data_IF_360500164550
#
_entry.id   IF_360500164550
#
_cell.length_a   1.000
_cell.length_b   1.000
_cell.length_c   1.000
_cell.angle_alpha   90.00
_cell.angle_beta   90.00
_cell.angle_gamma   90.00
#
_symmetry.space_group_name_H-M   'P 1'
#
loop_
_entity.id
_entity.type
_entity.pdbx_description
1 polymer ?
#
# COMPACT_ATOMS: atom_id res chain seq x y z
N UNK A 1 -13.44 -10.31 48.33
CA UNK A 1 -14.71 -9.82 47.25
C UNK A 1 -14.89 -8.08 46.88
N UNK A 2 -15.35 -7.62 47.12
CA UNK A 2 -14.85 -6.01 46.74
C UNK A 2 -13.42 -5.45 46.09
N UNK A 3 -12.29 -5.67 46.26
CA UNK A 3 -10.93 -5.56 46.30
C UNK A 3 -10.34 -6.39 45.37
N UNK A 4 -11.08 -7.59 45.12
CA UNK A 4 -10.33 -8.48 43.83
C UNK A 4 -11.60 -8.10 42.90
N UNK A 5 -12.52 -7.54 42.88
CA UNK A 5 -13.67 -7.14 41.65
C UNK A 5 -12.74 -5.60 40.93
N UNK A 6 -11.91 -4.77 42.19
CA UNK A 6 -11.68 -3.48 41.87
C UNK A 6 -10.16 -3.50 41.39
N UNK A 7 -8.94 -5.09 41.40
CA UNK A 7 -7.96 -5.38 41.20
C UNK A 7 -8.65 -6.08 39.56
N UNK A 8 -9.69 -6.27 39.08
CA UNK A 8 -10.25 -7.21 38.22
C UNK A 8 -10.27 -6.40 37.07
N UNK A 9 -11.15 -5.02 37.61
CA UNK A 9 -11.65 -3.69 36.98
C UNK A 9 -10.47 -3.05 36.38
N UNK A 10 -9.31 -2.66 37.11
CA UNK A 10 -8.30 -1.82 37.11
C UNK A 10 -7.32 -1.97 35.94
N UNK A 11 -6.76 -4.11 35.80
CA UNK A 11 -6.69 -4.88 35.09
C UNK A 11 -7.14 -4.85 33.74
N UNK A 12 -8.19 -4.90 33.51
CA UNK A 12 -9.12 -4.91 32.09
C UNK A 12 -9.03 -3.81 31.84
N UNK A 13 -9.10 -2.73 32.56
CA UNK A 13 -9.19 -1.12 32.25
C UNK A 13 -7.65 -1.13 31.35
N UNK A 14 -6.55 -1.36 32.43
CA UNK A 14 -5.34 -1.49 31.86
C UNK A 14 -4.84 -1.98 30.56
N UNK A 15 -5.52 -2.87 30.53
CA UNK A 15 -5.39 -3.88 29.15
C UNK A 15 -6.17 -3.30 27.74
N UNK A 16 -7.40 -2.54 28.13
CA UNK A 16 -7.74 -2.02 27.26
C UNK A 16 -6.97 -1.16 26.57
N UNK A 17 -6.63 -0.14 27.70
CA UNK A 17 -5.66 1.17 27.18
C UNK A 17 -4.64 1.00 26.59
N UNK A 18 -3.65 -0.11 26.85
CA UNK A 18 -2.55 -0.57 26.38
C UNK A 18 -3.12 -1.23 24.93
N UNK A 19 -4.38 -1.63 25.08
CA UNK A 19 -4.28 -2.58 23.51
C UNK A 19 -4.47 -1.09 22.66
N UNK A 20 -5.49 -0.29 23.02
CA UNK A 20 -5.62 0.79 21.93
C UNK A 20 -4.50 1.66 21.21
N UNK A 21 -3.93 1.97 23.03
CA UNK A 21 -2.58 2.44 22.70
C UNK A 21 -1.57 1.95 21.77
N UNK A 22 -1.55 0.78 21.45
CA UNK A 22 -0.40 -0.16 21.09
C UNK A 22 -1.49 0.23 18.79
N UNK A 23 -2.75 -0.01 18.91
CA UNK A 23 -3.23 0.21 17.64
C UNK A 23 -3.30 1.26 17.34
N UNK A 24 -3.18 2.76 18.13
CA UNK A 24 -3.00 4.05 17.97
C UNK A 24 -1.67 4.42 17.17
N UNK A 25 -0.24 3.85 18.00
CA UNK A 25 0.56 3.94 18.03
C UNK A 25 1.70 3.10 16.42
N UNK A 26 0.25 1.68 16.12
CA UNK A 26 1.02 1.36 14.69
C UNK A 26 0.35 2.34 13.45
N UNK A 27 -1.10 2.81 14.23
CA UNK A 27 -1.96 3.56 12.69
C UNK A 27 -1.14 5.03 12.47
N UNK A 28 -0.47 5.75 13.41
CA UNK A 28 0.01 6.81 13.19
C UNK A 28 1.49 6.44 12.94
N UNK A 29 1.90 5.09 13.25
CA UNK A 29 3.60 5.05 12.45
C UNK A 29 3.20 4.63 10.78
N UNK A 30 2.02 3.91 10.59
CA UNK A 30 1.76 3.32 8.80
C UNK A 30 1.21 4.89 8.67
N UNK A 31 0.72 6.05 9.24
CA UNK A 31 0.30 6.81 8.25
C UNK A 31 1.99 7.89 8.19
N UNK A 32 2.13 7.80 9.26
CA UNK A 32 3.80 8.70 8.59
C UNK A 32 4.88 7.89 8.05
N UNK A 33 4.60 7.08 7.71
CA UNK A 33 5.60 5.79 6.76
C UNK A 33 5.03 6.46 5.23
N UNK A 34 3.59 6.14 5.13
CA UNK A 34 3.26 6.15 3.89
C UNK A 34 3.10 8.03 3.11
N UNK A 35 3.33 9.11 4.11
CA UNK A 35 3.09 10.07 3.71
C UNK A 35 5.15 10.49 3.45
N UNK A 36 5.78 9.91 4.36
CA UNK A 36 7.23 9.34 3.73
C UNK A 36 7.53 8.95 2.33
N UNK A 37 6.82 8.15 1.93
CA UNK A 37 6.65 7.73 0.94
C UNK A 37 5.99 8.33 -0.37
N UNK A 38 4.83 9.07 0.30
CA UNK A 38 4.42 9.94 -0.77
C UNK A 38 5.28 11.09 -1.01
N UNK A 39 6.03 11.89 -0.26
CA UNK A 39 6.72 13.01 -0.62
C UNK A 39 8.03 12.70 -1.38
N UNK A 40 8.40 11.03 -1.23
CA UNK A 40 9.46 10.69 -2.17
C UNK A 40 8.94 10.68 -3.80
N UNK A 41 7.38 10.30 -4.05
CA UNK A 41 7.10 9.79 -5.08
C UNK A 41 6.52 11.66 -5.78
N UNK A 42 6.43 12.87 -4.91
CA UNK A 42 6.08 13.77 -5.41
C UNK A 42 7.23 14.79 -5.59
N UNK A 43 8.32 14.62 -5.11
CA UNK A 43 9.69 15.22 -5.37
C UNK A 43 9.87 14.60 -6.99
N UNK A 44 9.60 13.39 -7.36
CA UNK A 44 10.13 12.77 -8.43
C UNK A 44 9.43 12.80 -9.42
N UNK A 45 10.32 13.77 -10.51
CA UNK A 45 9.40 14.06 -11.57
C UNK A 45 8.52 12.81 -12.20
N UNK A 46 6.96 13.36 -13.29
CA UNK A 46 6.69 12.25 -13.23
C UNK A 46 7.35 11.82 -15.01
N UNK A 47 7.32 10.24 -15.12
CA UNK A 47 8.57 9.94 -16.15
C UNK A 47 7.30 9.61 -17.39
N UNK A 48 7.61 10.45 -18.35
CA UNK A 48 7.03 10.68 -19.82
C UNK A 48 6.87 8.78 -20.44
N UNK A 49 5.50 9.26 -20.61
CA UNK A 49 5.28 7.90 -21.57
C UNK A 49 5.98 7.17 -22.59
N UNK A 50 6.41 6.53 -22.87
CA UNK A 50 7.60 6.23 -24.33
C UNK A 50 8.12 4.92 -23.97
N UNK A 51 8.90 4.19 -24.97
CA UNK A 51 9.73 3.40 -24.71
C UNK A 51 11.07 3.00 -24.17
N UNK A 52 10.95 1.98 -23.13
CA UNK A 52 11.42 1.55 -21.71
C UNK A 52 10.46 2.05 -20.33
N UNK A 53 9.75 2.59 -21.35
CA UNK A 53 8.66 2.79 -19.52
C UNK A 53 7.39 1.62 -19.61
N UNK A 54 6.60 1.56 -18.39
CA UNK A 54 5.78 0.75 -17.90
C UNK A 54 4.33 1.52 -17.35
N UNK A 55 3.34 1.58 -18.17
CA UNK A 55 2.27 2.16 -17.60
C UNK A 55 1.17 1.67 -16.93
N UNK A 56 1.14 1.49 -15.72
CA UNK A 56 0.84 0.80 -14.56
C UNK A 56 -0.26 1.36 -14.31
N UNK A 57 -1.86 0.40 -14.47
CA UNK A 57 -3.33 1.05 -13.60
C UNK A 57 -3.45 -0.40 -12.21
N UNK A 58 -3.02 0.41 -11.20
CA UNK A 58 -3.81 -0.51 -10.28
C UNK A 58 -5.33 -0.35 -9.71
N UNK A 59 -5.77 -1.10 -9.18
CA UNK A 59 -7.39 -1.38 -9.45
C UNK A 59 -7.41 -1.58 -7.66
N UNK A 60 -8.34 -0.91 -6.78
CA UNK A 60 -8.26 -1.04 -5.56
C UNK A 60 -9.23 -1.85 -5.16
N UNK A 61 -9.29 -2.47 -3.69
CA UNK A 61 -10.57 -3.29 -3.21
C UNK A 61 -12.04 -2.50 -3.26
N UNK A 62 -12.06 -1.42 -3.29
CA UNK A 62 -13.00 0.01 -3.38
C UNK A 62 -13.63 -0.49 -4.63
N UNK A 63 -13.00 -0.76 -5.98
CA UNK A 63 -13.10 -0.39 -7.44
C UNK A 63 -12.70 0.68 -8.06
N UNK A 64 -11.76 1.73 -7.10
CA UNK A 64 -11.20 2.38 -7.56
C UNK A 64 -10.06 2.35 -8.33
N UNK A 65 -9.33 3.13 -9.43
CA UNK A 65 -8.60 2.87 -10.34
C UNK A 65 -7.42 4.15 -10.11
N UNK A 66 -6.26 4.13 -9.83
CA UNK A 66 -4.82 4.83 -10.06
C UNK A 66 -3.80 4.40 -11.21
N UNK A 67 -3.34 5.39 -11.80
CA UNK A 67 -2.42 4.98 -12.87
C UNK A 67 -1.23 5.98 -12.57
N UNK A 68 -0.11 5.44 -13.25
CA UNK A 68 1.44 5.93 -12.71
C UNK A 68 2.11 5.41 -13.99
N UNK A 69 3.23 5.79 -14.78
CA UNK A 69 3.98 5.43 -15.12
C UNK A 69 5.27 5.13 -14.50
N UNK A 70 6.18 3.80 -14.95
CA UNK A 70 7.50 3.66 -14.08
C UNK A 70 8.21 3.39 -15.45
N UNK A 71 9.66 3.32 -14.83
CA UNK A 71 10.50 3.02 -15.90
C UNK A 71 10.86 1.31 -15.68
N UNK A 72 11.17 0.71 -17.30
CA UNK A 72 10.85 -0.81 -17.24
C UNK A 72 11.99 -1.07 -16.32
N UNK A 73 13.07 -0.58 -15.96
CA UNK A 73 14.40 -1.38 -15.09
C UNK A 73 13.92 -0.91 -13.66
N UNK A 74 12.73 -0.35 -13.44
CA UNK A 74 12.11 -0.20 -11.37
C UNK A 74 11.87 -1.56 -10.97
N UNK A 75 12.36 -1.64 -9.90
CA UNK A 75 11.86 -2.74 -9.34
C UNK A 75 10.42 -3.33 -8.43
N UNK A 76 9.81 -3.95 -8.63
CA UNK A 76 8.29 -4.27 -7.84
C UNK A 76 8.30 -3.63 -6.93
N UNK A 77 9.55 -3.66 -5.77
CA UNK A 77 9.38 -3.15 -4.85
C UNK A 77 8.91 -1.25 -5.12
N UNK A 78 9.16 -0.62 -6.02
CA UNK A 78 8.75 0.53 -6.03
C UNK A 78 7.08 0.60 -6.31
N UNK A 79 7.09 -0.25 -6.97
CA UNK A 79 5.48 -0.27 -6.91
C UNK A 79 4.42 -0.83 -6.25
N UNK A 80 4.88 -1.74 -5.46
CA UNK A 80 4.31 -1.52 -3.79
C UNK A 80 4.42 -0.26 -3.21
N UNK A 81 5.63 0.71 -2.48
CA UNK A 81 5.42 1.46 -2.23
C UNK A 81 4.27 2.81 -2.92
N UNK A 82 4.50 2.72 -4.03
CA UNK A 82 3.55 3.10 -4.62
C UNK A 82 2.01 3.10 -4.40
N UNK A 83 1.91 1.67 -4.43
CA UNK A 83 0.61 1.16 -3.83
C UNK A 83 0.22 1.85 -2.14
N UNK A 84 1.22 1.65 -1.45
CA UNK A 84 1.01 2.21 0.14
C UNK A 84 0.32 3.32 -0.31
N UNK A 85 1.33 4.42 -0.79
CA UNK A 85 0.69 5.61 -0.79
C UNK A 85 -0.02 6.34 -2.00
N UNK A 86 -0.42 5.54 -2.86
CA UNK A 86 -0.83 6.44 -4.00
C UNK A 86 -2.37 6.99 -3.14
N UNK A 87 -3.23 7.19 -2.19
CA UNK A 87 -4.56 7.52 -1.74
C UNK A 87 -4.03 9.09 -1.23
N UNK A 88 -2.47 9.34 -0.96
CA UNK A 88 -1.79 10.89 -0.69
C UNK A 88 -1.65 11.53 -1.90
N UNK A 89 -1.10 10.52 -3.20
CA UNK A 89 -0.81 11.13 -4.46
C UNK A 89 -1.66 11.73 -5.44
N UNK A 90 -1.75 12.61 -6.35
CA UNK A 90 -2.26 13.44 -7.28
C UNK A 90 -2.97 12.56 -7.91
N UNK A 91 -2.35 11.10 -7.97
CA UNK A 91 -3.33 10.19 -8.56
C UNK A 91 -4.68 10.05 -8.50
N UNK A 92 -4.96 10.07 -7.16
CA UNK A 92 -6.00 9.98 -6.26
C UNK A 92 -7.31 11.34 -6.65
N UNK A 93 -6.69 12.20 -7.37
CA UNK A 93 -7.67 13.36 -8.24
C UNK A 93 -8.67 13.70 -6.24
N UNK A 94 -8.31 13.83 -5.40
CA UNK A 94 -8.91 14.19 -4.42
C UNK A 94 -9.82 13.15 -3.64
N UNK A 95 -9.95 11.98 -4.27
CA UNK A 95 -10.75 10.47 -3.81
C UNK A 95 -10.32 10.09 -2.27
N UNK A 96 -10.98 9.72 -1.90
CA UNK A 96 -10.64 8.80 -0.37
C UNK A 96 -10.21 7.33 -0.57
N UNK A 97 -9.27 7.50 -1.28
CA UNK A 97 -8.87 5.82 -1.60
C UNK A 97 -8.70 5.21 0.11
N UNK A 98 -9.08 4.13 0.07
CA UNK A 98 -8.95 3.42 1.73
C UNK A 98 -7.94 1.89 0.75
N UNK A 99 -6.56 2.06 1.18
CA UNK A 99 -5.45 1.72 0.91
C UNK A 99 -5.31 0.25 2.49
N UNK A 100 -5.61 -1.07 2.01
CA UNK A 100 -5.33 -2.21 3.52
C UNK A 100 -4.16 -1.56 4.16
N UNK A 101 -4.14 -2.40 5.56
CA UNK A 101 -2.96 -2.23 6.01
C UNK A 101 -1.88 -3.66 5.23
N UNK A 102 -2.09 -4.59 5.14
CA UNK A 102 -1.79 -5.73 4.59
C UNK A 102 -2.71 -5.56 3.19
N UNK A 103 -1.87 -5.99 2.17
CA UNK A 103 -2.42 -6.10 0.86
C UNK A 103 -1.22 -7.23 0.06
N UNK A 104 -1.84 -7.75 -1.16
CA UNK A 104 -1.09 -8.40 -2.23
C UNK A 104 -1.38 -7.26 -3.69
N UNK A 105 -0.05 -8.01 -4.11
CA UNK A 105 -0.54 -7.61 -6.04
C UNK A 105 -0.63 -8.49 -6.94
N UNK A 106 -1.66 -8.63 -7.66
CA UNK A 106 -1.44 -9.88 -8.64
C UNK A 106 -1.90 -8.88 -9.87
N UNK A 107 -1.45 -9.40 -11.13
CA UNK A 107 -1.77 -8.89 -12.47
C UNK A 107 -2.98 -9.14 -12.83
N UNK A 108 -3.97 -8.62 -13.69
CA UNK A 108 -5.07 -8.76 -13.76
C UNK A 108 -5.11 -9.68 -14.99
N UNK A 109 -4.24 -9.78 -15.90
CA UNK A 109 -4.42 -10.75 -16.86
C UNK A 109 -3.07 -11.10 -17.48
N UNK A 110 -2.87 -12.25 -17.79
CA UNK A 110 -3.40 -13.53 -16.66
C UNK A 110 -2.87 -12.95 -15.36
N UNK A 111 -3.86 -13.81 -14.68
CA UNK A 111 -3.92 -13.59 -13.21
C UNK A 111 -2.89 -13.85 -12.72
N UNK A 112 -1.90 -13.26 -12.08
CA UNK A 112 -0.38 -14.02 -11.51
C UNK A 112 -0.39 -13.24 -10.25
N UNK A 113 -0.84 -13.50 -8.49
CA UNK A 113 0.55 -13.17 -8.03
C UNK A 113 1.29 -12.79 -7.90
N UNK A 114 2.13 -11.44 -7.83
CA UNK A 114 2.89 -11.02 -7.74
C UNK A 114 3.58 -10.85 -5.97
N UNK A 115 4.48 -11.97 -5.89
CA UNK A 115 4.95 -12.17 -4.42
C UNK A 115 5.91 -11.15 -3.73
N UNK A 116 6.48 -11.49 -2.36
CA UNK A 116 7.59 -10.28 -2.15
C UNK A 116 8.77 -10.78 -2.55
N UNK A 117 9.12 -11.99 -2.83
CA UNK A 117 10.64 -12.49 -3.71
C UNK A 117 10.52 -11.98 -4.42
N UNK A 118 9.51 -11.65 -5.70
CA UNK A 118 9.91 -10.44 -7.08
C UNK A 118 10.22 -9.26 -7.00
N UNK A 119 9.85 -8.58 -5.45
CA UNK A 119 10.19 -7.42 -5.23
C UNK A 119 11.35 -6.75 -5.63
N UNK A 120 12.46 -7.32 -6.31
CA UNK A 120 13.50 -7.09 -6.47
C UNK A 120 13.73 -6.81 -7.95
N UNK A 121 12.82 -8.14 -8.60
CA UNK A 121 12.50 -7.79 -10.00
C UNK A 121 12.62 -6.76 -10.31
N UNK A 122 12.52 -6.43 -11.97
CA UNK A 122 12.32 -5.09 -12.81
C UNK A 122 11.01 -5.34 -13.13
N UNK A 123 9.96 -4.74 -13.59
CA UNK A 123 9.15 -4.40 -14.44
C UNK A 123 8.99 -5.14 -15.64
N UNK A 124 10.16 -4.96 -16.34
CA UNK A 124 10.51 -5.82 -17.91
C UNK A 124 10.45 -7.17 -17.16
N UNK A 125 11.38 -7.58 -16.50
CA UNK A 125 11.62 -9.21 -16.39
C UNK A 125 10.10 -9.80 -15.65
N UNK A 126 9.41 -9.08 -15.08
CA UNK A 126 8.14 -9.57 -14.77
C UNK A 126 6.71 -9.00 -16.02
N UNK A 127 6.97 -8.85 -17.17
CA UNK A 127 6.36 -8.69 -18.55
C UNK A 127 5.21 -7.69 -18.04
N UNK A 128 5.75 -6.77 -17.55
CA UNK A 128 4.44 -5.79 -17.10
C UNK A 128 4.86 -4.28 -18.10
N UNK A 129 5.83 -4.46 -18.88
CA UNK A 129 6.25 -3.74 -19.70
C UNK A 129 5.21 -3.87 -21.12
N UNK A 130 4.80 -3.10 -21.92
CA UNK A 130 4.78 -1.24 -22.10
C UNK A 130 3.80 -0.96 -21.16
N UNK A 131 2.42 -2.17 -20.67
CA UNK A 131 1.57 -1.26 -19.92
C UNK A 131 0.90 -3.37 -19.07
N UNK A 132 0.28 -2.78 -18.00
CA UNK A 132 -0.14 -4.00 -16.97
C UNK A 132 -1.27 -3.44 -16.34
N UNK A 133 -2.46 -4.16 -15.98
CA UNK A 133 -3.20 -3.53 -14.94
C UNK A 133 -2.66 -4.92 -13.81
N UNK A 134 -2.60 -3.96 -12.67
CA UNK A 134 -2.20 -4.57 -11.07
C UNK A 134 -3.79 -4.47 -10.34
N UNK A 135 -4.21 -5.91 -9.00
CA UNK A 135 -4.97 -5.77 -8.52
C UNK A 135 -4.16 -5.70 -7.38
N UNK A 136 -5.15 -4.50 -6.29
CA UNK A 136 -4.66 -4.98 -5.19
C UNK A 136 -5.31 -5.35 -3.90
N UNK A 137 -5.03 -6.87 -3.87
CA UNK A 137 -5.91 -7.87 -2.76
C UNK A 137 -5.91 -7.17 -1.31
N UNK A 138 -7.07 -7.03 -0.69
CA UNK A 138 -6.95 -6.98 0.59
C UNK A 138 -6.85 -8.27 1.51
N UNK A 139 -5.47 -8.47 2.14
CA UNK A 139 -5.11 -9.60 3.19
C UNK A 139 -5.93 -9.61 5.08
N UNK A 140 -6.41 -8.30 5.42
CA UNK A 140 -6.66 -7.85 6.40
C UNK A 140 -8.52 -7.91 6.36
N UNK A 141 -8.88 -8.36 5.43
CA UNK A 141 -10.37 -8.65 5.16
C UNK A 141 -10.99 -10.70 5.26
#
# INVERSE_FOLDING_TARGET
EQQEQQQQEQRQEQQRQERQQRQEQQQERLAKARRLLADEFLQEPPRPAGAGTARLVLRLPSGERVQRSFGAEEPLARVRRWAECCALLPEADGRSLRIPEEFDLATAFPQRSLGRDESEKTLAELGLVPSAALLLIDRTA
#
